data_IF_540997121692
#
_entry.id   IF_540997121692
#
_cell.length_a   1.000
_cell.length_b   1.000
_cell.length_c   1.000
_cell.angle_alpha   90.00
_cell.angle_beta   90.00
_cell.angle_gamma   90.00
#
_symmetry.space_group_name_H-M   'P 1'
#
loop_
_entity.id
_entity.type
_entity.pdbx_description
1 polymer ?
#
# COMPACT_ATOMS: atom_id res chain seq x y z
N UNK A 1 3.11 1.59 1.24
CA UNK A 1 4.19 1.38 -0.08
C UNK A 1 2.69 0.68 -0.52
N UNK A 2 3.08 1.45 -2.16
CA UNK A 2 1.88 0.97 -2.79
C UNK A 2 2.79 -0.37 -3.88
N UNK A 3 3.47 -0.77 -3.34
CA UNK A 3 3.98 -2.15 -3.72
C UNK A 3 3.49 -3.88 -3.43
N UNK A 4 3.24 -4.44 -4.89
CA UNK A 4 2.66 -6.11 -3.98
C UNK A 4 4.11 -6.66 -4.72
N UNK A 5 4.50 -7.42 -3.71
CA UNK A 5 5.72 -8.70 -3.71
C UNK A 5 5.23 -9.71 -4.51
N UNK A 6 5.66 -9.94 -5.28
CA UNK A 6 5.26 -11.42 -5.66
C UNK A 6 6.01 -12.35 -5.33
N UNK A 7 6.76 -12.44 -4.92
CA UNK A 7 8.04 -12.80 -4.21
C UNK A 7 8.05 -13.64 -2.56
N UNK A 8 7.87 -14.90 -2.23
CA UNK A 8 7.74 -15.02 -1.12
C UNK A 8 8.48 -14.54 0.32
N UNK A 9 9.91 -14.14 -0.28
CA UNK A 9 10.73 -13.63 0.28
C UNK A 9 10.42 -12.10 1.05
N UNK A 10 9.97 -11.68 -0.56
CA UNK A 10 9.55 -10.25 0.07
C UNK A 10 8.31 -9.77 0.79
N UNK A 11 7.38 -10.98 0.29
CA UNK A 11 6.45 -11.16 1.06
C UNK A 11 6.52 -10.96 3.00
N UNK A 12 7.41 -12.12 3.10
CA UNK A 12 7.85 -12.52 4.23
C UNK A 12 8.50 -11.08 5.24
N UNK A 13 9.45 -10.48 4.30
CA UNK A 13 9.47 -8.68 4.01
C UNK A 13 8.95 -8.04 5.20
N UNK A 14 7.91 -8.05 4.48
CA UNK A 14 6.58 -6.66 4.41
C UNK A 14 5.83 -7.24 5.66
N UNK A 15 5.70 -8.59 6.29
CA UNK A 15 4.75 -8.32 6.93
C UNK A 15 5.76 -8.72 8.20
N UNK A 16 7.42 -8.86 8.03
CA UNK A 16 7.96 -8.35 8.93
C UNK A 16 8.34 -7.42 9.53
N UNK A 17 8.12 -6.45 8.85
CA UNK A 17 8.38 -4.39 9.07
C UNK A 17 6.88 -4.49 9.48
N UNK A 18 6.01 -4.60 8.97
CA UNK A 18 4.78 -4.50 9.79
C UNK A 18 4.64 -4.64 11.33
N UNK A 19 4.95 -5.95 11.66
CA UNK A 19 4.74 -6.31 13.11
C UNK A 19 5.80 -5.51 13.79
N UNK A 20 7.22 -5.41 13.44
CA UNK A 20 8.46 -4.19 13.87
C UNK A 20 7.68 -3.06 14.10
N UNK A 21 7.08 -2.33 13.03
CA UNK A 21 6.65 -0.85 13.38
C UNK A 21 5.52 -0.81 14.13
N UNK A 22 4.45 -1.74 14.10
CA UNK A 22 3.29 -2.07 15.21
C UNK A 22 3.76 -2.02 16.62
N UNK A 23 4.98 -3.00 16.75
CA UNK A 23 5.38 -3.13 17.95
C UNK A 23 6.19 -1.95 18.88
N UNK A 24 6.43 -0.45 18.21
CA UNK A 24 6.90 0.20 18.55
C UNK A 24 5.65 1.43 18.57
N UNK A 25 4.63 0.91 18.33
CA UNK A 25 2.94 2.20 17.98
C UNK A 25 3.17 3.31 16.63
N UNK A 26 4.36 2.42 15.71
CA UNK A 26 4.15 3.06 14.44
C UNK A 26 3.20 2.23 14.03
N UNK A 27 3.25 3.06 12.28
CA UNK A 27 2.20 2.57 11.20
C UNK A 27 2.90 1.79 10.17
N UNK A 28 2.49 0.69 9.24
CA UNK A 28 3.15 -0.04 8.17
C UNK A 28 2.40 -0.38 7.57
N UNK A 29 2.25 0.35 6.23
CA UNK A 29 1.18 -0.19 5.09
C UNK A 29 1.43 -0.37 4.12
N UNK A 30 1.15 -1.47 3.51
CA UNK A 30 1.78 -1.89 1.96
C UNK A 30 0.59 -2.40 1.18
N UNK A 31 0.47 -2.47 0.01
CA UNK A 31 -0.57 -2.71 -1.08
C UNK A 31 -1.74 -2.45 -1.04
N UNK A 32 -3.03 -3.23 -1.07
CA UNK A 32 -4.08 -2.32 -0.42
C UNK A 32 -4.06 -1.70 0.48
N UNK A 33 -3.30 -2.28 1.36
CA UNK A 33 -3.74 -1.06 3.06
C UNK A 33 -3.30 0.29 2.80
N UNK A 34 -1.81 -0.01 2.22
CA UNK A 34 -1.98 1.72 1.85
C UNK A 34 -2.56 2.28 0.98
N UNK A 35 -3.15 2.06 0.46
CA UNK A 35 -3.71 3.05 -0.69
C UNK A 35 -5.27 3.21 -0.07
N UNK A 36 -6.04 2.12 0.86
CA UNK A 36 -7.15 2.47 1.72
C UNK A 36 -6.48 3.71 2.94
N UNK A 37 -5.20 3.68 3.54
CA UNK A 37 -5.16 4.53 4.39
C UNK A 37 -4.51 6.04 3.47
N UNK A 38 -4.05 6.09 2.98
CA UNK A 38 -4.47 7.21 1.39
C UNK A 38 -5.71 7.82 1.02
N UNK A 39 -6.82 6.96 0.88
CA UNK A 39 -8.08 7.43 1.01
C UNK A 39 -8.71 7.59 2.21
N UNK A 40 -8.93 6.71 3.27
CA UNK A 40 -9.13 7.48 4.67
C UNK A 40 -7.94 8.74 5.33
N UNK A 41 -7.29 9.02 4.67
CA UNK A 41 -6.63 10.32 5.28
C UNK A 41 -6.81 11.51 4.51
N UNK A 42 -7.02 11.52 3.09
CA UNK A 42 -7.21 12.54 2.39
C UNK A 42 -8.25 12.62 2.00
N UNK A 43 -9.39 11.85 1.94
CA UNK A 43 -10.60 11.88 1.34
C UNK A 43 -10.35 10.99 -0.36
N UNK A 44 -9.70 11.03 -1.32
CA UNK A 44 -9.19 10.76 -2.21
C UNK A 44 -8.65 9.23 -2.69
N UNK A 45 -9.64 8.90 -3.13
CA UNK A 45 -8.90 7.15 -4.30
C UNK A 45 -8.29 7.35 -5.38
N UNK A 46 -6.96 7.77 -4.69
CA UNK A 46 -5.59 7.46 -5.48
C UNK A 46 -5.41 7.22 -6.53
N UNK A 47 -6.11 5.79 -6.43
CA UNK A 47 -5.91 4.39 -7.01
C UNK A 47 -6.67 4.71 -8.50
N UNK A 48 -7.78 4.79 -8.11
CA UNK A 48 -8.72 4.76 -9.27
C UNK A 48 -8.32 5.86 -10.15
N UNK A 49 -7.97 7.38 -9.98
CA UNK A 49 -7.43 8.21 -10.44
C UNK A 49 -6.20 7.64 -11.26
N UNK A 50 -5.32 7.17 -11.16
CA UNK A 50 -3.65 6.47 -11.78
C UNK A 50 -4.81 5.18 -12.69
N UNK A 51 -5.44 4.66 -12.35
CA UNK A 51 -6.02 3.51 -13.17
C UNK A 51 -7.11 4.11 -14.18
N UNK A 52 -7.64 5.36 -14.05
CA UNK A 52 -8.35 6.15 -15.43
C UNK A 52 -7.89 7.13 -15.95
N UNK A 53 -6.76 7.34 -15.74
CA UNK A 53 -4.95 7.76 -16.47
C UNK A 53 -4.74 7.12 -17.35
N UNK A 54 -4.39 5.56 -16.78
CA UNK A 54 -3.56 4.75 -17.25
C UNK A 54 -4.21 4.20 -18.46
N UNK A 55 -6.21 3.83 -18.31
CA UNK A 55 -6.77 3.50 -19.38
C UNK A 55 -6.87 4.72 -20.28
N UNK A 56 -7.14 6.12 -20.23
CA UNK A 56 -6.93 7.09 -20.86
C UNK A 56 -6.10 7.05 -21.59
N UNK A 57 -5.05 6.78 -22.04
CA UNK A 57 -3.52 6.56 -22.89
C UNK A 57 -3.74 5.51 -23.66
N UNK A 58 -4.75 4.58 -23.35
CA UNK A 58 -4.91 3.50 -24.79
C UNK A 58 -5.68 3.57 -25.38
#
# INVERSE_FOLDING_TARGET
>A
MFYYPNREQAIKVQQTLETLYHGVGGFYYYGDDAWNYIEKFTGINLLEILQNIAESKE
#
